data_IF_154837011205
#
_entry.id   IF_154837011205
#
_cell.length_a   1.000
_cell.length_b   1.000
_cell.length_c   1.000
_cell.angle_alpha   90.00
_cell.angle_beta   90.00
_cell.angle_gamma   90.00
#
_symmetry.space_group_name_H-M   'P 1'
#
loop_
_entity.id
_entity.type
_entity.pdbx_description
1 polymer ?
#
# COMPACT_ATOMS: atom_id res chain seq x y z
N UNK A 1 -87.72 24.33 -28.31
CA UNK A 1 -88.44 24.55 -27.00
C UNK A 1 -87.76 24.03 -26.39
N UNK A 2 -87.70 25.17 -25.18
CA UNK A 2 -86.60 25.00 -24.13
C UNK A 2 -87.23 24.67 -22.94
N UNK A 3 -85.94 24.56 -21.62
CA UNK A 3 -85.66 25.22 -20.69
C UNK A 3 -84.20 25.06 -20.26
N UNK A 4 -83.04 25.81 -20.24
CA UNK A 4 -82.93 26.95 -19.80
C UNK A 4 -83.37 27.53 -18.26
N UNK A 5 -82.87 27.00 -17.35
CA UNK A 5 -82.23 28.55 -16.22
C UNK A 5 -81.43 27.38 -14.94
N UNK A 6 -81.12 28.93 -14.59
CA UNK A 6 -79.58 28.34 -13.58
C UNK A 6 -79.92 28.93 -11.87
N UNK A 7 -78.68 28.91 -11.25
CA UNK A 7 -78.40 29.26 -10.01
C UNK A 7 -76.53 28.96 -9.43
N UNK A 8 -75.86 29.78 -9.68
CA UNK A 8 -75.64 30.83 -8.75
C UNK A 8 -75.40 29.56 -7.83
N UNK A 9 -74.23 29.48 -7.26
CA UNK A 9 -72.99 30.39 -6.84
C UNK A 9 -73.52 30.79 -5.42
N UNK A 10 -73.59 29.24 -4.40
CA UNK A 10 -73.40 30.31 -2.92
C UNK A 10 -73.29 28.61 -2.00
N UNK A 11 -72.04 28.34 -2.30
CA UNK A 11 -71.05 27.37 -1.00
C UNK A 11 -70.19 27.18 -1.23
N UNK A 12 -69.17 28.50 -1.97
CA UNK A 12 -67.69 28.67 -1.46
C UNK A 12 -67.75 28.72 -0.24
N UNK A 13 -68.07 28.02 0.84
CA UNK A 13 -67.09 27.90 2.49
C UNK A 13 -67.92 26.54 2.73
N UNK A 14 -66.98 25.99 3.69
CA UNK A 14 -67.13 24.69 4.80
C UNK A 14 -67.07 23.80 3.66
N UNK A 15 -65.44 23.04 3.43
CA UNK A 15 -64.79 21.96 3.85
C UNK A 15 -63.22 22.04 3.68
N UNK A 16 -62.72 23.21 4.05
CA UNK A 16 -61.66 23.47 3.83
C UNK A 16 -61.00 22.66 5.89
N UNK A 17 -61.11 21.04 5.45
CA UNK A 17 -60.03 20.54 7.00
C UNK A 17 -60.87 19.04 6.35
N UNK A 18 -59.65 18.47 5.28
CA UNK A 18 -59.57 17.26 5.27
C UNK A 18 -58.01 17.13 4.73
N UNK A 19 -56.75 17.69 5.11
CA UNK A 19 -55.65 17.36 4.38
C UNK A 19 -54.66 17.15 5.84
N UNK A 20 -55.47 16.37 6.06
CA UNK A 20 -53.61 15.35 7.10
C UNK A 20 -53.54 13.95 6.93
N UNK A 21 -52.95 13.89 5.23
CA UNK A 21 -52.68 12.63 5.02
C UNK A 21 -51.56 12.32 5.65
N UNK A 22 -51.39 11.65 7.26
CA UNK A 22 -50.04 11.07 7.86
C UNK A 22 -49.10 10.07 6.94
N UNK A 23 -48.11 11.02 6.17
CA UNK A 23 -46.62 10.07 6.18
C UNK A 23 -46.18 9.55 7.41
N UNK A 24 -46.87 8.32 7.49
CA UNK A 24 -46.04 7.57 8.42
C UNK A 24 -44.70 7.01 7.57
N UNK A 25 -43.51 7.49 8.02
CA UNK A 25 -42.24 6.95 7.27
C UNK A 25 -42.16 5.27 8.23
N UNK A 26 -42.60 4.42 7.38
CA UNK A 26 -42.72 3.19 7.93
C UNK A 26 -40.88 3.06 8.20
N UNK A 27 -40.87 3.00 9.69
CA UNK A 27 -39.37 2.62 10.37
C UNK A 27 -39.92 0.83 10.14
N UNK A 28 -39.12 0.30 9.09
CA UNK A 28 -39.49 -1.05 8.83
C UNK A 28 -38.71 -2.03 9.40
N UNK A 29 -38.22 -1.41 10.91
CA UNK A 29 -37.73 -2.02 12.16
C UNK A 29 -37.68 -1.75 13.26
N UNK A 30 -37.90 -2.18 14.21
CA UNK A 30 -38.71 -1.97 15.52
C UNK A 30 -36.55 -1.53 15.93
N UNK A 31 -35.90 -0.67 16.25
CA UNK A 31 -34.13 -0.14 17.38
C UNK A 31 -34.02 -1.75 17.77
N UNK A 32 -33.61 -2.65 17.70
CA UNK A 32 -33.04 -3.40 18.44
C UNK A 32 -32.10 -3.13 19.22
N UNK A 33 -31.73 -3.73 20.47
CA UNK A 33 -30.80 -3.41 21.22
C UNK A 33 -29.78 -4.25 20.97
N UNK A 34 -29.56 -5.15 20.01
CA UNK A 34 -28.94 -5.72 19.43
C UNK A 34 -28.02 -5.41 18.74
N UNK A 35 -25.98 -5.56 19.16
CA UNK A 35 -25.18 -4.72 18.43
C UNK A 35 -25.25 -4.99 17.03
N UNK A 36 -25.49 -3.97 15.56
CA UNK A 36 -25.09 -4.44 14.53
C UNK A 36 -24.44 -5.65 13.92
N UNK A 37 -25.16 -6.74 13.92
CA UNK A 37 -23.76 -7.75 13.48
C UNK A 37 -23.30 -7.52 12.00
N UNK A 38 -22.10 -7.40 11.71
CA UNK A 38 -21.31 -6.20 10.97
C UNK A 38 -21.91 -7.66 9.64
N UNK A 39 -22.09 -7.07 8.50
CA UNK A 39 -22.88 -7.62 7.09
C UNK A 39 -21.61 -8.52 6.80
N UNK A 40 -22.05 -9.39 6.18
CA UNK A 40 -20.76 -10.19 6.18
C UNK A 40 -19.77 -9.48 4.91
N UNK A 41 -20.33 -8.59 4.13
CA UNK A 41 -19.76 -7.84 3.26
C UNK A 41 -18.85 -7.21 3.88
N UNK A 42 -19.03 -6.55 5.10
CA UNK A 42 -18.20 -5.96 5.68
C UNK A 42 -17.37 -6.62 6.59
N UNK A 43 -17.52 -7.89 7.17
CA UNK A 43 -16.57 -8.99 7.75
C UNK A 43 -15.66 -8.97 6.73
N UNK A 44 -16.03 -9.40 5.49
CA UNK A 44 -15.35 -9.80 3.72
C UNK A 44 -14.02 -8.22 3.86
N UNK A 45 -14.32 -7.15 3.93
CA UNK A 45 -13.40 -6.36 4.03
C UNK A 45 -12.61 -5.95 4.71
N UNK A 46 -13.20 -5.94 6.37
CA UNK A 46 -12.34 -5.95 7.10
C UNK A 46 -11.04 -7.16 7.37
N UNK A 47 -11.58 -8.56 7.16
CA UNK A 47 -10.59 -9.52 6.88
C UNK A 47 -9.50 -9.06 5.86
N UNK A 48 -9.61 -8.52 4.21
CA UNK A 48 -8.93 -8.14 3.52
C UNK A 48 -7.65 -6.67 4.14
N UNK A 49 -8.40 -5.97 5.01
CA UNK A 49 -7.42 -5.09 5.64
C UNK A 49 -6.74 -5.42 6.68
N UNK A 50 -6.93 -6.57 7.24
CA UNK A 50 -5.95 -7.67 8.25
C UNK A 50 -4.83 -8.26 7.04
N UNK A 51 -5.17 -8.75 6.14
CA UNK A 51 -3.79 -9.37 4.84
C UNK A 51 -3.09 -8.18 4.79
N UNK A 52 -3.90 -6.91 3.82
CA UNK A 52 -2.82 -5.85 3.76
C UNK A 52 -2.31 -5.35 4.92
N UNK A 53 -2.89 -5.13 6.12
CA UNK A 53 -2.22 -4.82 7.06
C UNK A 53 -0.55 -5.44 7.57
N UNK A 54 -1.22 -6.98 7.14
CA UNK A 54 0.12 -8.06 7.43
C UNK A 54 1.28 -7.62 6.39
N UNK A 55 0.47 -7.66 5.10
CA UNK A 55 2.16 -6.90 4.30
C UNK A 55 2.70 -5.94 4.85
N UNK A 56 2.01 -4.68 4.81
CA UNK A 56 2.64 -3.30 5.24
C UNK A 56 3.60 -3.61 6.45
N UNK A 57 3.46 -4.74 7.65
CA UNK A 57 4.51 -5.21 8.17
C UNK A 57 5.17 -5.78 7.90
N UNK A 58 5.41 -6.15 7.03
CA UNK A 58 6.42 -7.21 6.01
C UNK A 58 5.89 -8.60 6.36
N UNK A 59 4.84 -9.03 7.09
CA UNK A 59 4.82 -10.58 6.94
C UNK A 59 3.94 -11.09 6.34
N UNK A 60 4.60 -11.74 4.94
CA UNK A 60 4.38 -11.65 3.53
C UNK A 60 3.68 -13.33 3.78
N UNK A 61 4.51 -14.30 4.85
CA UNK A 61 4.17 -15.57 4.69
C UNK A 61 3.07 -15.83 5.23
N UNK A 62 2.38 -15.10 6.63
CA UNK A 62 1.32 -14.98 7.44
C UNK A 62 0.40 -14.56 6.72
N UNK A 63 0.41 -13.43 5.74
CA UNK A 63 -0.57 -12.83 4.89
C UNK A 63 -0.69 -14.03 3.93
N UNK A 64 -0.08 -14.77 3.09
CA UNK A 64 -0.61 -16.01 2.57
C UNK A 64 -1.51 -17.28 2.79
N UNK A 65 -0.48 -17.35 4.38
CA UNK A 65 -2.10 -18.37 5.04
C UNK A 65 -3.18 -17.49 5.54
N UNK A 66 -3.27 -16.55 5.53
CA UNK A 66 -4.76 -15.55 6.07
C UNK A 66 -5.41 -15.49 4.34
N UNK A 67 -4.52 -15.44 3.01
CA UNK A 67 -5.10 -15.68 1.65
C UNK A 67 -5.58 -16.99 1.88
N UNK A 68 -5.21 -17.48 2.00
CA UNK A 68 -5.58 -18.83 1.98
C UNK A 68 -6.81 -19.66 2.74
N UNK A 69 -6.94 -19.01 4.17
CA UNK A 69 -8.41 -18.77 5.20
C UNK A 69 -9.26 -17.97 4.34
N UNK A 70 -8.99 -16.33 4.33
CA UNK A 70 -10.32 -15.95 3.42
C UNK A 70 -10.81 -16.46 2.27
N UNK A 71 -9.63 -16.85 1.45
CA UNK A 71 -10.53 -17.82 0.16
C UNK A 71 -11.61 -19.35 0.55
N UNK A 72 -11.30 -20.06 1.18
CA UNK A 72 -12.06 -20.85 2.02
C UNK A 72 -13.20 -20.59 2.53
N UNK A 73 -13.04 -19.06 3.04
CA UNK A 73 -14.16 -18.25 4.03
C UNK A 73 -15.47 -17.61 3.24
N UNK A 74 -14.46 -16.80 2.33
CA UNK A 74 -15.21 -15.99 1.41
C UNK A 74 -15.60 -16.02 -0.30
N UNK A 75 -14.43 -17.43 -0.79
CA UNK A 75 -14.10 -17.40 -1.97
C UNK A 75 -13.16 -16.28 -2.56
N UNK A 76 -12.84 -17.14 -3.62
CA UNK A 76 -11.96 -15.26 -4.48
C UNK A 76 -12.15 -14.50 -5.21
N UNK A 77 -11.82 -13.41 -4.71
CA UNK A 77 -11.93 -12.30 -5.57
C UNK A 77 -11.14 -11.23 -6.05
N UNK A 78 -10.88 -10.84 -7.06
CA UNK A 78 -9.56 -9.97 -7.33
C UNK A 78 -8.78 -9.40 -6.84
N UNK A 79 -9.37 -9.03 -6.01
CA UNK A 79 -8.89 -7.87 -5.05
C UNK A 79 -7.70 -9.17 -4.20
N UNK A 80 -8.35 -10.52 -3.28
CA UNK A 80 -7.98 -10.91 -2.48
C UNK A 80 -6.33 -11.28 -3.50
N UNK A 81 -6.34 -11.75 -4.89
CA UNK A 81 -5.89 -12.44 -5.97
C UNK A 81 -4.43 -11.51 -5.97
N UNK A 82 -4.81 -10.08 -6.34
CA UNK A 82 -3.74 -8.70 -6.42
C UNK A 82 -2.83 -8.74 -4.74
N UNK A 83 -3.71 -9.27 -4.00
CA UNK A 83 -3.03 -9.36 -2.24
C UNK A 83 -1.40 -11.00 -2.47
N UNK A 84 -2.76 -11.59 -3.16
CA UNK A 84 -1.88 -13.07 -3.47
C UNK A 84 -0.56 -12.51 -3.63
N UNK A 85 -0.45 -12.39 -5.50
CA UNK A 85 0.60 -11.73 -5.81
C UNK A 85 1.52 -10.68 -5.31
N UNK A 86 0.89 -10.09 -4.76
CA UNK A 86 2.10 -8.78 -3.99
C UNK A 86 3.24 -9.46 -2.86
N UNK A 87 2.36 -10.51 -2.08
CA UNK A 87 2.84 -11.69 -0.93
C UNK A 87 3.91 -12.42 -1.71
N UNK A 88 3.55 -13.27 -3.24
CA UNK A 88 4.19 -13.87 -3.89
C UNK A 88 5.55 -13.53 -4.72
N UNK A 89 5.65 -12.57 -4.75
CA UNK A 89 6.33 -11.51 -5.19
C UNK A 89 7.62 -10.89 -4.56
N UNK A 90 6.88 -10.68 -3.14
CA UNK A 90 7.86 -10.74 -2.00
C UNK A 90 8.23 -11.67 -1.03
N UNK A 91 8.24 -12.79 -1.39
CA UNK A 91 8.22 -14.07 -0.82
C UNK A 91 9.03 -14.79 -2.19
N UNK A 92 9.58 -14.19 -3.22
CA UNK A 92 10.70 -15.10 -4.16
C UNK A 92 9.88 -15.70 -4.78
N UNK A 93 8.77 -15.79 -4.96
CA UNK A 93 7.49 -16.87 -5.81
C UNK A 93 7.03 -16.14 -6.85
N UNK A 94 7.93 -15.80 -7.83
CA UNK A 94 8.17 -14.79 -8.80
C UNK A 94 6.89 -15.06 -10.02
N UNK A 95 7.29 -16.54 -10.91
CA UNK A 95 6.78 -16.79 -11.79
C UNK A 95 5.15 -16.86 -11.40
N UNK A 96 4.67 -17.22 -10.19
CA UNK A 96 3.41 -17.14 -9.38
C UNK A 96 3.12 -15.99 -9.35
N UNK A 97 3.62 -15.13 -9.21
CA UNK A 97 2.81 -13.67 -9.28
C UNK A 97 2.49 -13.03 -10.19
N UNK A 98 3.85 -13.85 -11.45
CA UNK A 98 3.74 -12.87 -12.79
C UNK A 98 2.24 -13.58 -13.04
N UNK A 99 1.83 -14.75 -12.60
CA UNK A 99 0.76 -15.45 -13.57
C UNK A 99 -0.66 -15.07 -12.63
N UNK A 100 -0.78 -14.41 -11.44
CA UNK A 100 -1.99 -13.59 -11.13
C UNK A 100 -2.27 -12.29 -11.76
N UNK A 101 -0.70 -11.73 -11.98
CA UNK A 101 -0.83 -10.26 -12.33
C UNK A 101 -1.81 -10.29 -13.85
N UNK A 102 -0.93 -10.83 -14.79
CA UNK A 102 -1.34 -11.34 -16.05
C UNK A 102 -2.90 -11.24 -16.14
N UNK A 103 -3.64 -12.09 -15.14
CA UNK A 103 -5.02 -12.63 -15.14
C UNK A 103 -5.76 -10.97 -14.55
N UNK A 104 -5.62 -10.57 -13.64
CA UNK A 104 -5.78 -9.35 -13.46
C UNK A 104 -5.42 -7.85 -14.18
N UNK A 105 -4.61 -8.33 -15.64
CA UNK A 105 -4.34 -7.19 -16.30
C UNK A 105 -5.89 -6.54 -17.42
N UNK A 106 -6.90 -7.10 -16.98
CA UNK A 106 -8.27 -6.39 -17.16
C UNK A 106 -9.63 -6.27 -15.55
N UNK A 107 -9.72 -4.83 -15.80
CA UNK A 107 -10.81 -4.87 -14.57
C UNK A 107 -10.32 -3.57 -13.74
N UNK A 108 -11.06 -3.49 -12.47
CA UNK A 108 -10.51 -2.92 -11.38
C UNK A 108 -9.19 -2.75 -10.62
N UNK A 109 -8.43 -4.16 -10.86
CA UNK A 109 -7.13 -4.28 -10.11
C UNK A 109 -5.84 -4.06 -11.23
N UNK A 110 -6.82 -3.61 -12.59
CA UNK A 110 -5.26 -3.48 -13.86
C UNK A 110 -4.16 -2.83 -13.75
N UNK A 111 -4.63 -1.45 -13.37
CA UNK A 111 -3.37 -0.52 -12.53
C UNK A 111 -2.22 -1.46 -11.06
N UNK A 112 -2.93 -1.66 -10.74
CA UNK A 112 -1.88 -2.95 -9.60
C UNK A 112 -1.20 -3.88 -9.75
N UNK A 113 -1.85 -4.30 -11.01
CA UNK A 113 -0.99 -5.45 -11.61
C UNK A 113 -0.32 -5.60 -12.64
N UNK A 114 -0.32 -4.16 -13.23
CA UNK A 114 0.41 -3.62 -14.48
C UNK A 114 1.42 -3.23 -13.46
N UNK A 115 1.71 -2.35 -12.20
CA UNK A 115 2.50 -1.95 -10.96
C UNK A 115 3.48 -2.72 -10.72
N UNK A 116 2.74 -4.31 -10.34
CA UNK A 116 3.74 -5.35 -9.82
C UNK A 116 3.91 -6.10 -10.87
N UNK A 117 3.75 -5.99 -12.02
CA UNK A 117 4.51 -6.40 -13.45
C UNK A 117 6.20 -6.21 -14.08
N UNK A 118 5.90 -4.44 -13.68
CA UNK A 118 7.00 -3.13 -13.79
C UNK A 118 7.67 -3.34 -12.34
N UNK A 119 7.50 -3.82 -11.05
CA UNK A 119 8.10 -4.16 -9.85
C UNK A 119 9.17 -5.33 -10.23
N UNK A 120 8.34 -6.17 -11.10
CA UNK A 120 9.31 -7.57 -11.56
C UNK A 120 10.22 -7.58 -12.25
N UNK A 121 9.73 -6.63 -13.42
CA UNK A 121 10.42 -6.57 -14.48
C UNK A 121 12.11 -5.52 -13.94
N UNK A 122 11.46 -4.36 -13.01
CA UNK A 122 12.88 -4.02 -12.32
C UNK A 122 13.42 -4.97 -11.22
N UNK A 123 12.97 -5.64 -10.67
CA UNK A 123 13.92 -6.85 -9.99
C UNK A 123 14.69 -7.93 -11.27
N UNK A 124 14.32 -8.23 -12.50
CA UNK A 124 14.77 -9.27 -13.34
C UNK A 124 16.19 -8.11 -14.19
N UNK A 125 16.14 -6.61 -13.87
CA UNK A 125 17.33 -5.84 -14.89
C UNK A 125 16.62 -5.52 -16.03
N UNK A 126 15.18 -5.83 -16.57
CA UNK A 126 14.49 -5.66 -17.61
C UNK A 126 13.97 -4.09 -17.57
N UNK A 127 15.02 -3.36 -17.97
CA UNK A 127 14.42 -1.83 -17.90
C UNK A 127 13.22 -1.27 -18.38
N UNK A 128 13.24 -2.07 -19.83
CA UNK A 128 12.36 -1.47 -21.58
C UNK A 128 10.86 -2.09 -20.48
N UNK A 129 10.93 -3.54 -20.25
CA UNK A 129 9.60 -3.95 -19.68
C UNK A 129 9.11 -3.37 -18.32
N UNK A 130 10.13 -3.02 -17.96
CA UNK A 130 9.41 -2.47 -16.52
C UNK A 130 9.16 -1.17 -16.75
N UNK A 131 9.61 -0.27 -17.76
CA UNK A 131 9.10 1.13 -17.97
C UNK A 131 7.81 0.71 -19.13
N UNK A 132 7.50 -0.31 -19.87
CA UNK A 132 6.14 -0.19 -20.05
C UNK A 132 5.30 -0.51 -19.61
N UNK A 133 5.70 -1.14 -18.29
CA UNK A 133 4.49 -2.18 -17.31
C UNK A 133 3.75 -0.81 -16.34
N UNK A 134 4.92 -0.09 -16.06
CA UNK A 134 5.21 0.99 -15.59
C UNK A 134 3.92 2.34 -15.89
N UNK A 135 4.31 2.63 -17.63
CA UNK A 135 3.29 3.38 -17.92
C UNK A 135 1.81 3.13 -18.17
N UNK A 136 1.93 1.41 -18.20
CA UNK A 136 0.35 1.28 -18.90
C UNK A 136 -0.25 1.36 -16.97
N UNK A 137 0.73 1.20 -16.32
CA UNK A 137 -0.23 1.56 -14.55
C UNK A 137 -0.51 2.86 -14.18
N UNK A 138 0.21 3.92 -15.27
CA UNK A 138 0.19 5.02 -14.78
C UNK A 138 -1.27 5.60 -15.55
N UNK A 139 -1.15 5.02 -17.02
CA UNK A 139 -2.49 5.27 -17.72
C UNK A 139 -3.90 4.85 -17.08
N UNK A 140 -3.66 3.75 -16.25
CA UNK A 140 -4.60 3.16 -15.77
C UNK A 140 -5.44 4.19 -14.38
N UNK A 141 -4.10 4.69 -14.02
CA UNK A 141 -4.14 5.12 -12.68
C UNK A 141 -3.31 6.44 -12.53
N UNK A 142 -3.72 7.65 -12.67
CA UNK A 142 -3.00 8.76 -13.29
C UNK A 142 -2.62 9.70 -11.97
N UNK A 143 -3.34 9.55 -11.22
CA UNK A 143 -3.32 10.12 -10.01
C UNK A 143 -2.11 9.35 -8.66
N UNK A 144 -2.03 8.67 -9.14
CA UNK A 144 -1.41 7.56 -8.04
C UNK A 144 0.27 7.89 -8.08
N UNK A 145 0.48 8.65 -7.15
CA UNK A 145 2.08 9.25 -7.02
C UNK A 145 3.41 7.88 -6.89
N UNK A 146 2.65 6.82 -6.40
CA UNK A 146 3.89 6.01 -6.31
C UNK A 146 3.57 5.27 -7.74
N UNK A 147 2.96 4.85 -8.44
CA UNK A 147 3.29 5.13 -10.07
C UNK A 147 3.42 5.95 -10.54
N UNK A 148 3.40 7.01 -10.36
CA UNK A 148 4.59 8.14 -11.24
C UNK A 148 5.85 8.03 -11.06
N UNK A 149 5.55 8.12 -9.94
CA UNK A 149 7.31 7.52 -8.92
C UNK A 149 8.36 7.03 -9.72
N UNK A 150 7.53 5.42 -9.43
CA UNK A 150 8.02 4.35 -9.97
C UNK A 150 8.41 4.06 -11.61
N UNK A 151 7.52 5.02 -12.36
CA UNK A 151 7.49 4.93 -14.22
C UNK A 151 8.81 5.92 -13.94
N UNK A 152 8.69 7.12 -13.46
CA UNK A 152 10.13 8.70 -13.09
C UNK A 152 11.21 7.30 -13.06
N UNK A 153 11.38 6.33 -12.14
CA UNK A 153 12.89 6.08 -12.05
C UNK A 153 13.31 4.92 -12.59
N UNK A 154 12.48 3.85 -13.45
CA UNK A 154 12.41 3.15 -14.48
C UNK A 154 12.91 3.88 -16.04
N UNK A 155 12.46 5.06 -15.84
CA UNK A 155 13.08 6.05 -17.11
C UNK A 155 14.02 6.31 -17.12
N UNK A 156 14.80 6.53 -15.94
CA UNK A 156 16.02 7.41 -15.35
C UNK A 156 17.01 5.61 -15.63
N UNK A 157 16.54 4.66 -15.18
CA UNK A 157 16.97 3.37 -15.17
C UNK A 157 17.37 2.78 -16.89
N UNK A 158 16.28 2.94 -17.78
CA UNK A 158 16.50 2.88 -18.67
C UNK A 158 17.15 4.15 -19.75
N UNK A 159 17.72 4.88 -19.25
CA UNK A 159 18.95 6.12 -19.77
C UNK A 159 18.03 7.00 -20.57
N UNK A 160 16.21 7.16 -20.07
CA UNK A 160 15.67 7.86 -20.49
C UNK A 160 15.39 9.57 -19.78
N UNK A 161 16.27 10.12 -19.93
CA UNK A 161 16.13 10.89 -18.83
C UNK A 161 15.13 12.33 -19.17
N UNK A 162 15.40 12.86 -20.38
CA UNK A 162 13.72 13.74 -20.28
C UNK A 162 12.54 13.59 -20.46
N UNK A 163 12.20 11.97 -20.35
CA UNK A 163 10.62 11.53 -20.57
C UNK A 163 10.32 11.31 -19.08
N UNK A 164 11.73 11.31 -18.01
CA UNK A 164 11.75 10.89 -16.57
C UNK A 164 10.96 12.01 -15.96
N UNK A 165 11.68 13.40 -16.35
CA UNK A 165 10.94 14.15 -15.53
C UNK A 165 9.63 14.47 -15.05
N UNK A 166 8.71 14.44 -16.70
CA UNK A 166 7.37 14.47 -16.23
C UNK A 166 6.98 13.74 -14.86
N UNK A 167 6.79 12.89 -15.12
CA UNK A 167 6.22 11.66 -13.93
C UNK A 167 6.83 12.11 -12.88
N UNK A 168 7.56 12.18 -12.36
CA UNK A 168 8.59 12.58 -11.21
C UNK A 168 7.95 14.01 -10.85
N UNK A 169 7.61 15.01 -11.81
CA UNK A 169 7.11 16.45 -10.96
C UNK A 169 5.81 16.30 -11.01
N UNK A 170 4.99 15.36 -11.61
CA UNK A 170 3.67 15.09 -10.72
C UNK A 170 3.86 14.50 -10.08
N UNK A 171 4.40 13.63 -9.21
CA UNK A 171 4.61 12.98 -8.44
C UNK A 171 4.68 13.73 -7.16
N UNK A 172 5.36 14.58 -7.45
CA UNK A 172 6.02 15.95 -6.21
C UNK A 172 4.97 16.78 -6.37
N UNK A 173 4.22 17.13 -7.03
CA UNK A 173 2.84 18.31 -7.10
C UNK A 173 1.29 17.51 -6.37
N UNK A 174 1.92 16.08 -6.48
CA UNK A 174 0.22 15.32 -6.28
C UNK A 174 0.64 15.00 -5.01
N UNK A 175 1.98 14.87 -4.25
CA UNK A 175 2.32 14.32 -2.88
C UNK A 175 3.63 15.74 -2.39
N UNK A 176 3.21 17.29 -2.37
CA UNK A 176 4.37 18.20 -1.93
C UNK A 176 4.98 17.62 -0.18
N UNK A 177 5.96 17.44 0.18
CA UNK A 177 6.51 16.52 1.16
C UNK A 177 6.69 15.64 1.13
N UNK A 178 6.32 14.12 -0.17
CA UNK A 178 6.66 13.19 0.31
C UNK A 178 8.82 13.27 -0.35
N UNK A 179 9.23 13.03 0.59
CA UNK A 179 10.94 12.21 0.56
C UNK A 179 11.18 11.74 -0.73
N UNK A 180 10.52 11.02 -0.84
CA UNK A 180 10.77 9.77 -2.08
C UNK A 180 10.74 10.59 -3.18
N UNK A 181 9.39 11.18 -3.57
CA UNK A 181 9.20 12.10 -4.79
C UNK A 181 10.24 12.83 -4.62
N UNK A 182 10.34 13.61 -3.97
CA UNK A 182 11.45 14.62 -3.78
C UNK A 182 13.10 14.58 -4.84
N UNK A 183 13.24 13.29 -3.35
CA UNK A 183 14.76 12.49 -3.76
C UNK A 183 15.12 11.67 -5.50
N UNK A 184 13.82 11.07 -5.78
CA UNK A 184 14.06 10.49 -7.03
C UNK A 184 13.69 11.94 -8.62
N UNK A 185 13.25 13.24 -8.14
CA UNK A 185 13.92 14.23 -8.76
C UNK A 185 14.98 14.94 -8.76
N UNK A 186 15.48 14.81 -7.62
CA UNK A 186 17.23 15.05 -7.11
C UNK A 186 17.92 14.25 -7.95
N UNK A 187 17.88 12.65 -8.26
CA UNK A 187 18.60 12.21 -8.44
C UNK A 187 18.35 12.42 -10.21
N UNK A 188 16.80 12.72 -10.98
CA UNK A 188 17.03 12.77 -12.19
C UNK A 188 17.68 13.92 -12.39
N UNK A 189 17.58 15.49 -11.59
CA UNK A 189 18.81 16.34 -12.14
C UNK A 189 20.29 16.41 -11.72
N UNK A 190 20.38 15.07 -11.01
CA UNK A 190 21.85 15.18 -10.70
C UNK A 190 22.53 13.80 -11.77
N UNK A 191 21.73 13.50 -12.28
CA UNK A 191 22.29 12.55 -13.33
C UNK A 191 22.12 13.37 -14.91
N UNK A 192 21.46 14.18 -14.90
CA UNK A 192 22.07 15.49 -16.06
C UNK A 192 22.89 16.60 -15.44
N UNK A 193 23.73 16.21 -14.34
CA UNK A 193 24.42 17.03 -13.97
C UNK A 193 24.35 18.78 -13.45
N UNK A 194 22.39 18.83 -13.47
CA UNK A 194 22.22 19.58 -12.38
C UNK A 194 22.82 19.62 -11.26
N UNK A 195 23.33 20.18 -10.29
CA UNK A 195 23.72 19.91 -9.13
C UNK A 195 23.14 21.04 -8.61
N UNK A 196 22.48 22.26 -9.01
CA UNK A 196 21.75 23.39 -8.22
C UNK A 196 20.57 23.12 -8.36
N UNK A 197 19.88 22.70 -9.00
CA UNK A 197 18.58 21.42 -8.89
C UNK A 197 18.77 20.31 -7.34
N UNK A 198 19.36 19.78 -7.41
CA UNK A 198 20.00 18.87 -6.39
C UNK A 198 19.91 19.55 -5.20
N UNK A 199 21.14 20.56 -4.81
CA UNK A 199 21.13 21.37 -3.79
C UNK A 199 19.58 22.10 -3.24
N UNK A 200 18.65 23.05 -4.09
CA UNK A 200 17.69 23.30 -3.92
C UNK A 200 16.59 22.30 -3.46
N UNK A 201 16.40 21.14 -3.90
CA UNK A 201 15.55 20.39 -3.93
C UNK A 201 15.91 19.16 -2.54
N UNK A 202 16.85 19.35 -2.47
CA UNK A 202 17.48 18.59 -0.50
C UNK A 202 17.40 19.64 0.33
N UNK A 203 17.41 21.04 -0.10
CA UNK A 203 17.32 21.74 1.43
C UNK A 203 16.11 22.21 1.25
N UNK A 204 15.04 22.24 0.10
CA UNK A 204 13.53 22.46 0.63
C UNK A 204 13.12 21.26 1.16
N UNK A 205 12.68 20.33 0.95
CA UNK A 205 12.90 18.68 1.41
C UNK A 205 13.40 18.12 2.93
N UNK A 206 14.38 18.85 3.20
CA UNK A 206 15.01 18.86 4.60
C UNK A 206 16.00 17.55 3.75
N UNK A 207 16.82 16.78 3.34
CA UNK A 207 16.92 15.58 2.73
C UNK A 207 18.36 15.63 4.39
N UNK A 208 17.76 14.27 4.90
CA UNK A 208 18.88 13.73 5.78
C UNK A 208 20.47 13.69 4.96
N UNK A 209 21.68 13.29 5.37
CA UNK A 209 22.57 13.11 4.93
C UNK A 209 22.27 11.70 4.25
N UNK A 210 21.84 10.84 5.15
CA UNK A 210 21.79 9.49 4.59
C UNK A 210 20.72 9.50 3.07
N UNK A 211 19.64 10.52 2.94
CA UNK A 211 19.01 10.78 1.95
C UNK A 211 20.05 11.16 0.49
N UNK A 212 21.15 11.96 1.12
CA UNK A 212 21.77 12.75 0.01
C UNK A 212 22.55 11.68 -0.07
N UNK A 213 23.70 10.85 0.31
CA UNK A 213 24.21 9.42 -0.26
C UNK A 213 23.18 8.68 -0.62
N UNK A 214 22.24 8.28 -0.68
CA UNK A 214 21.70 7.23 -1.04
C UNK A 214 20.88 7.63 -2.64
N UNK A 215 21.07 9.29 -2.78
CA UNK A 215 20.62 9.73 -4.49
C UNK A 215 21.92 9.74 -5.28
N UNK A 216 23.31 9.96 -4.06
CA UNK A 216 24.10 9.89 -5.43
C UNK A 216 24.74 8.33 -5.82
N UNK A 217 24.62 7.62 -4.63
CA UNK A 217 24.59 5.98 -5.03
C UNK A 217 23.99 5.71 -6.04
N UNK A 218 23.11 5.89 -6.08
CA UNK A 218 21.74 5.25 -7.29
C UNK A 218 22.01 6.15 -8.53
N UNK A 219 22.68 7.46 -8.42
CA UNK A 219 23.18 8.00 -9.79
C UNK A 219 24.68 7.69 -10.05
N UNK A 220 25.41 7.05 -8.90
CA UNK A 220 26.56 6.30 -9.88
C UNK A 220 26.44 4.81 -10.45
N UNK A 221 25.38 4.12 -9.86
CA UNK A 221 24.65 2.61 -10.11
C UNK A 221 23.77 2.89 -11.48
N UNK A 222 23.08 3.70 -11.51
CA UNK A 222 22.42 4.13 -12.92
C UNK A 222 23.70 4.41 -14.33
N UNK A 223 24.72 5.33 -13.73
CA UNK A 223 25.65 5.41 -14.75
C UNK A 223 26.63 4.78 -15.34
N UNK A 224 26.96 3.79 -14.25
CA UNK A 224 27.72 2.56 -14.52
C UNK A 224 26.98 1.50 -15.61
N UNK A 225 25.78 1.33 -14.70
CA UNK A 225 24.95 0.37 -15.57
C UNK A 225 24.67 0.69 -16.83
N UNK A 226 24.22 2.05 -17.57
CA UNK A 226 24.61 3.26 -18.87
C UNK A 226 25.62 2.96 -19.97
N UNK A 227 26.90 2.96 -18.95
CA UNK A 227 27.85 2.68 -19.69
C UNK A 227 28.16 0.94 -20.30
N UNK A 228 27.96 -0.10 -18.88
CA UNK A 228 28.04 -1.05 -19.24
C UNK A 228 27.18 -1.89 -20.84
N UNK A 229 25.86 -1.24 -20.63
CA UNK A 229 25.02 -1.18 -21.93
C UNK A 229 25.75 -0.73 -23.27
N UNK A 230 26.22 0.48 -22.96
CA UNK A 230 26.51 1.30 -24.39
C UNK A 230 27.78 0.22 -24.68
N UNK A 231 28.98 -0.10 -24.18
CA UNK A 231 30.15 -0.31 -23.99
C UNK A 231 29.44 -2.35 -24.75
N UNK A 232 28.50 -3.17 -24.11
CA UNK A 232 28.01 -4.13 -24.94
C UNK A 232 27.54 -3.80 -25.94
N UNK A 233 26.49 -2.98 -26.23
CA UNK A 233 26.33 -2.86 -27.59
C UNK A 233 27.09 -2.45 -28.21
N UNK A 234 28.41 -1.82 -28.35
CA UNK A 234 29.14 -1.58 -29.27
C UNK A 234 29.74 -2.67 -29.52
N UNK A 235 30.66 -3.25 -28.47
CA UNK A 235 31.14 -4.46 -28.93
C UNK A 235 29.80 -5.52 -29.56
N UNK A 236 28.91 -5.71 -29.72
CA UNK A 236 28.30 -6.32 -30.07
C UNK A 236 27.89 -6.40 -31.61
N UNK A 237 27.73 -4.49 -31.85
CA UNK A 237 28.04 -4.14 -33.26
C UNK A 237 29.29 -4.59 -33.84
N UNK A 238 30.35 -4.16 -33.29
CA UNK A 238 32.20 -4.26 -33.74
C UNK A 238 31.84 -5.96 -34.61
N UNK A 239 30.89 -6.92 -33.02
CA UNK A 239 31.44 -8.86 -33.51
C UNK A 239 30.30 -9.21 -34.81
N UNK A 240 29.34 -7.83 -35.15
CA UNK A 240 28.47 -8.32 -35.90
C UNK A 240 29.25 -7.71 -37.37
N UNK A 241 29.60 -7.00 -37.29
CA UNK A 241 30.73 -6.42 -38.85
C UNK A 241 31.79 -7.38 -39.04
N UNK A 242 32.42 -8.31 -38.19
CA UNK A 242 33.37 -8.72 -38.60
C UNK A 242 33.28 -9.79 -39.83
N UNK A 243 34.25 -9.24 -40.77
CA UNK A 243 33.75 -10.48 -42.19
C UNK A 243 33.82 -12.00 -41.24
N UNK A 244 33.39 -12.94 -41.82
CA UNK A 244 33.28 -14.30 -41.69
C UNK A 244 34.77 -14.91 -42.70
N UNK A 245 36.19 -14.76 -41.84
CA UNK A 245 37.20 -15.04 -42.72
C UNK A 245 36.74 -16.65 -43.30
N UNK A 246 36.51 -16.23 -44.79
CA UNK A 246 36.08 -17.45 -45.73
C UNK A 246 37.47 -18.58 -44.91
N UNK A 247 36.89 -19.49 -44.41
CA UNK A 247 38.16 -20.82 -44.12
C UNK A 247 38.39 -21.43 -45.51
N UNK A 248 39.77 -20.81 -45.89
CA UNK A 248 40.67 -21.22 -46.79
C UNK A 248 40.56 -22.29 -45.94
N UNK A 249 40.26 -23.47 -46.82
CA UNK A 249 40.65 -25.02 -46.38
C UNK A 249 41.69 -25.52 -46.75
N UNK A 250 42.47 -25.48 -45.86
CA UNK A 250 44.07 -25.80 -45.48
C UNK A 250 43.72 -27.28 -45.97
N UNK A 251 44.22 -27.36 -47.62
CA UNK A 251 44.20 -28.65 -48.49
C UNK A 251 45.38 -29.00 -47.15
N UNK A 252 44.87 -30.43 -46.51
CA UNK A 252 46.15 -31.34 -45.84
C UNK A 252 46.28 -32.37 -46.70
N UNK A 253 48.12 -31.91 -46.96
CA UNK A 253 48.55 -33.21 -47.76
C UNK A 253 48.39 -34.72 -47.92
N UNK A 254 47.83 -34.82 -49.03
CA UNK A 254 47.66 -36.27 -49.36
C UNK A 254 48.44 -36.70 -49.22
N UNK A 255 48.98 -37.62 -48.74
CA UNK A 255 50.19 -39.10 -48.59
C UNK A 255 49.68 -39.65 -50.41
N UNK A 256 50.71 -39.85 -51.01
CA UNK A 256 50.36 -40.90 -52.21
C UNK A 256 50.87 -42.40 -51.83
N UNK A 257 49.61 -43.28 -51.60
CA UNK A 257 49.90 -44.65 -51.86
C UNK A 257 48.30 -45.10 -51.35
N UNK A 258 47.46 -46.02 -51.54
CA UNK A 258 48.18 -47.45 -52.61
C UNK A 258 46.86 -47.20 -53.94
N UNK A 259 46.96 -47.55 -55.06
CA UNK A 259 45.83 -48.18 -56.01
C UNK A 259 45.44 -49.24 -55.74
N UNK A 260 44.48 -49.73 -56.04
CA UNK A 260 43.47 -50.75 -56.09
C UNK A 260 42.24 -50.53 -56.30
N UNK A 261 41.88 -50.37 -57.45
CA UNK A 261 40.55 -51.28 -58.10
C UNK A 261 39.75 -51.68 -57.38
N UNK A 262 38.23 -51.56 -57.43
CA UNK A 262 37.26 -51.79 -58.97
C UNK A 262 36.14 -50.60 -58.65
N UNK A 263 35.61 -50.22 -60.12
CA UNK A 263 34.57 -50.11 -60.97
C UNK A 263 32.79 -50.30 -59.44
N UNK A 264 32.46 -48.97 -59.94
CA UNK A 264 31.25 -48.87 -60.77
C UNK A 264 30.16 -47.71 -60.61
N UNK A 265 30.20 -47.09 -61.87
CA UNK A 265 29.32 -46.50 -62.13
C UNK A 265 28.09 -45.24 -61.36
N UNK A 266 28.10 -44.24 -61.19
CA UNK A 266 26.49 -43.14 -61.65
C UNK A 266 25.66 -43.49 -60.93
N UNK A 267 25.23 -42.73 -60.14
CA UNK A 267 23.51 -42.20 -60.66
C UNK A 267 23.46 -41.81 -59.26
N UNK A 268 23.09 -39.96 -58.90
CA UNK A 268 22.15 -39.14 -59.74
C UNK A 268 21.26 -38.24 -58.23
N UNK A 269 21.09 -36.85 -57.75
CA UNK A 269 20.55 -36.42 -57.63
C UNK A 269 19.47 -36.44 -56.15
N UNK A 270 20.07 -35.90 -55.35
CA UNK A 270 18.70 -35.49 -54.04
C UNK A 270 17.33 -35.76 -54.21
N UNK A 271 16.76 -34.64 -53.47
CA UNK A 271 16.37 -34.67 -52.02
C UNK A 271 15.13 -35.43 -51.72
N UNK A 272 14.54 -35.60 -50.33
CA UNK A 272 13.45 -35.77 -49.51
C UNK A 272 13.48 -35.31 -47.98
N UNK A 273 12.60 -34.84 -48.31
CA UNK A 273 12.17 -33.99 -46.60
C UNK A 273 11.46 -35.01 -45.40
N UNK A 274 11.77 -33.97 -44.13
CA UNK A 274 10.69 -34.81 -42.95
C UNK A 274 9.37 -35.06 -42.96
N UNK A 275 8.81 -35.74 -42.69
CA UNK A 275 7.84 -35.82 -41.90
C UNK A 275 7.44 -37.01 -40.53
N UNK A 276 6.89 -36.31 -39.52
CA UNK A 276 6.71 -37.23 -38.79
C UNK A 276 6.24 -38.46 -38.26
N UNK A 277 6.62 -38.81 -37.33
CA UNK A 277 5.34 -39.09 -36.27
C UNK A 277 5.70 -40.15 -35.16
N UNK A 278 5.74 -40.02 -34.26
CA UNK A 278 5.79 -41.00 -32.58
C UNK A 278 5.44 -42.58 -32.62
N UNK A 279 5.49 -42.67 -31.10
CA UNK A 279 6.22 -42.58 -30.02
C UNK A 279 7.39 -43.95 -29.29
N UNK A 280 8.72 -43.83 -28.65
CA UNK A 280 8.49 -45.13 -27.69
C UNK A 280 8.02 -45.69 -26.63
N UNK A 281 7.55 -46.63 -27.15
CA UNK A 281 7.50 -48.14 -25.54
C UNK A 281 8.57 -48.42 -25.13
N UNK A 282 8.22 -47.71 -23.69
CA UNK A 282 9.81 -48.53 -22.51
C UNK A 282 9.49 -49.86 -22.35
N UNK A 283 10.07 -51.11 -22.08
CA UNK A 283 10.65 -51.50 -20.77
C UNK A 283 12.09 -51.87 -21.17
N UNK A 284 12.57 -52.71 -19.48
CA UNK A 284 13.43 -51.99 -18.49
C UNK A 284 14.73 -53.06 -18.61
N UNK A 285 15.48 -52.23 -17.42
CA UNK A 285 16.87 -52.54 -16.82
C UNK A 285 17.57 -53.03 -16.61
N UNK A 286 18.50 -52.51 -16.40
CA UNK A 286 19.67 -53.33 -15.04
C UNK A 286 20.33 -52.46 -14.41
N UNK A 287 20.19 -52.92 -12.86
CA UNK A 287 21.30 -52.08 -12.08
C UNK A 287 22.92 -52.44 -12.78
N UNK A 288 23.70 -51.74 -12.08
CA UNK A 288 24.97 -51.87 -11.12
C UNK A 288 26.01 -50.34 -11.68
N UNK A 289 26.14 -49.72 -10.02
CA UNK A 289 26.95 -49.36 -9.61
C UNK A 289 27.68 -50.04 -8.59
N UNK A 290 29.02 -49.87 -8.06
CA UNK A 290 29.99 -48.91 -7.91
C UNK A 290 31.27 -48.30 -8.08
N UNK A 291 32.06 -47.28 -7.93
CA UNK A 291 32.99 -47.45 -7.53
C UNK A 291 34.47 -47.24 -8.19
N UNK A 292 35.47 -46.51 -9.08
CA UNK A 292 36.55 -45.98 -8.43
C UNK A 292 36.89 -44.50 -8.67
N UNK A 293 37.55 -43.55 -7.51
CA UNK A 293 38.38 -42.74 -7.60
C UNK A 293 39.03 -41.78 -8.74
N UNK A 294 39.82 -41.17 -8.60
CA UNK A 294 39.94 -39.69 -7.69
C UNK A 294 40.08 -38.01 -8.03
N UNK A 295 41.33 -37.61 -7.80
CA UNK A 295 40.46 -36.08 -7.20
C UNK A 295 41.17 -35.04 -7.81
N UNK A 296 40.80 -33.91 -7.82
CA UNK A 296 41.57 -32.13 -7.59
C UNK A 296 41.83 -31.29 -8.62
N UNK A 297 42.12 -29.85 -9.19
CA UNK A 297 41.88 -29.09 -7.88
C UNK A 297 40.73 -28.11 -8.06
N UNK A 298 40.50 -27.64 -7.09
CA UNK A 298 40.26 -26.32 -6.45
C UNK A 298 40.63 -25.30 -6.81
N UNK A 299 39.85 -24.11 -7.73
CA UNK A 299 40.54 -22.60 -7.78
C UNK A 299 39.60 -21.91 -7.40
N UNK A 300 39.96 -20.80 -6.31
CA UNK A 300 39.27 -20.07 -5.49
C UNK A 300 38.49 -19.20 -6.80
N UNK A 301 37.60 -18.54 -6.77
CA UNK A 301 36.88 -17.61 -6.71
C UNK A 301 35.88 -16.96 -5.96
N UNK A 302 36.83 -16.11 -4.92
CA UNK A 302 36.44 -15.20 -3.94
C UNK A 302 35.61 -14.47 -5.08
N UNK A 303 33.85 -14.19 -5.15
CA UNK A 303 33.19 -13.23 -5.71
C UNK A 303 32.90 -12.69 -4.44
N UNK A 304 33.10 -11.21 -4.12
CA UNK A 304 32.08 -10.51 -3.26
C UNK A 304 31.00 -10.63 -3.52
N UNK A 305 30.32 -11.33 -2.66
CA UNK A 305 28.61 -10.88 -2.78
C UNK A 305 28.22 -9.42 -2.77
N UNK A 306 28.28 -8.80 -3.78
CA UNK A 306 27.29 -6.89 -3.65
C UNK A 306 26.13 -7.80 -3.47
N UNK A 307 25.26 -7.79 -2.30
CA UNK A 307 23.70 -7.45 -2.08
C UNK A 307 23.38 -6.31 -2.85
N UNK A 308 22.14 -6.65 -3.78
CA UNK A 308 21.44 -5.95 -4.70
C UNK A 308 20.58 -4.89 -3.64
N UNK A 309 20.74 -3.45 -3.40
CA UNK A 309 20.08 -2.77 -2.77
C UNK A 309 18.95 -2.70 -3.32
N UNK A 310 17.68 -2.94 -2.70
CA UNK A 310 16.05 -2.26 -3.54
C UNK A 310 16.27 -1.05 -3.61
N UNK A 311 16.13 -0.74 -4.93
CA UNK A 311 15.24 0.73 -5.27
C UNK A 311 14.22 0.96 -4.70
N UNK A 312 14.10 2.41 -4.41
CA UNK A 312 13.23 3.60 -3.51
C UNK A 312 12.02 3.14 -3.91
N UNK A 313 11.08 2.02 -4.42
CA UNK A 313 10.16 1.91 -5.15
C UNK A 313 9.60 1.07 -4.17
N UNK A 314 8.74 1.41 -3.14
CA UNK A 314 7.51 0.81 -2.17
C UNK A 314 7.52 0.44 -0.84
N UNK A 315 8.58 0.84 -0.29
CA UNK A 315 9.13 0.68 1.00
C UNK A 315 10.40 0.95 1.11
N UNK A 316 10.36 1.58 2.62
CA UNK A 316 12.27 1.81 2.97
C UNK A 316 12.54 3.83 3.17
N UNK A 317 11.07 4.81 3.74
CA UNK A 317 11.32 5.13 3.99
C UNK A 317 10.52 5.84 5.36
N UNK A 318 9.60 4.81 5.98
CA UNK A 318 9.01 4.86 6.76
C UNK A 318 9.50 3.99 7.95
N UNK A 319 9.92 4.23 9.32
CA UNK A 319 9.60 3.70 10.15
C UNK A 319 10.39 2.15 10.81
N UNK A 320 11.19 1.92 11.66
CA UNK A 320 11.54 0.85 13.07
C UNK A 320 12.75 -0.02 11.88
N UNK A 321 13.72 -0.16 13.10
CA UNK A 321 14.88 -1.12 12.78
C UNK A 321 14.38 -2.31 12.79
N UNK A 322 15.10 -3.38 12.07
CA UNK A 322 15.00 -4.54 12.02
C UNK A 322 15.27 -5.32 12.95
N UNK A 323 14.38 -6.10 13.32
CA UNK A 323 15.23 -7.09 14.56
C UNK A 323 16.21 -7.59 14.21
N UNK A 324 17.07 -7.86 15.34
CA UNK A 324 18.35 -9.06 15.23
C UNK A 324 17.59 -10.46 15.16
N UNK A 325 18.22 -11.53 14.43
CA UNK A 325 18.36 -12.71 14.56
C UNK A 325 18.51 -13.33 15.82
N UNK A 326 17.16 -14.11 15.85
CA UNK A 326 17.48 -15.04 17.25
C UNK A 326 18.11 -16.22 17.12
N UNK A 327 19.11 -16.40 18.02
CA UNK A 327 20.10 -18.20 17.67
C UNK A 327 19.76 -18.45 19.79
N UNK A 328 19.97 -19.41 20.11
CA UNK A 328 19.14 -20.50 20.96
C UNK A 328 19.46 -20.17 22.47
N UNK A 329 18.44 -20.29 23.33
CA UNK A 329 17.98 -20.08 24.99
C UNK A 329 19.05 -21.17 25.25
N UNK A 330 19.28 -21.13 26.41
CA UNK A 330 20.26 -21.62 27.41
C UNK A 330 19.29 -20.89 28.64
N UNK A 331 18.80 -21.89 29.95
CA UNK A 331 18.20 -21.26 30.51
C UNK A 331 19.19 -21.36 32.03
N UNK A 332 19.12 -20.38 32.80
CA UNK A 332 19.55 -20.35 34.10
C UNK A 332 18.91 -18.74 35.25
N UNK A 333 18.84 -19.03 36.50
CA UNK A 333 17.86 -19.05 37.47
C UNK A 333 17.48 -17.16 38.00
N UNK A 334 16.70 -16.95 38.45
CA UNK A 334 16.38 -15.43 38.99
C UNK A 334 17.13 -15.20 40.16
N UNK A 335 17.57 -13.89 40.07
CA UNK A 335 18.25 -12.93 41.24
C UNK A 335 16.84 -11.76 41.43
N UNK A 336 15.96 -11.77 42.85
CA UNK A 336 15.20 -10.99 43.14
C UNK A 336 15.87 -9.26 43.53
N UNK A 337 15.23 -8.66 42.67
CA UNK A 337 15.19 -6.99 42.58
C UNK A 337 14.44 -6.75 44.35
N UNK A 338 14.67 -5.94 44.40
CA UNK A 338 14.51 -5.20 45.42
C UNK A 338 13.79 -3.34 45.34
N UNK A 339 13.04 -3.00 45.88
CA UNK A 339 12.51 -2.14 45.27
C UNK A 339 12.72 -1.27 46.08
N UNK A 340 13.21 -0.05 46.44
CA UNK A 340 12.80 1.24 46.90
C UNK A 340 13.45 2.46 45.78
N UNK A 341 12.37 3.89 46.08
CA UNK A 341 12.62 5.19 44.73
C UNK A 341 13.63 5.89 45.17
N UNK A 342 14.33 6.38 43.90
CA UNK A 342 15.10 7.14 43.72
C UNK A 342 14.74 8.53 43.57
N UNK A 343 14.93 9.33 44.15
CA UNK A 343 14.36 11.29 44.07
C UNK A 343 14.83 11.70 42.41
N UNK A 344 14.64 12.49 41.60
CA UNK A 344 15.35 13.63 40.68
C UNK A 344 15.03 14.88 40.93
N UNK A 345 16.22 15.37 41.14
CA UNK A 345 16.72 16.96 40.82
C UNK A 345 15.59 17.80 40.07
N UNK A 346 15.62 18.91 40.94
CA UNK A 346 15.03 20.23 40.41
C UNK A 346 15.51 21.26 39.40
N UNK A 347 14.38 21.56 38.70
CA UNK A 347 15.10 22.30 37.50
C UNK A 347 14.25 23.78 37.87
N UNK A 348 15.06 25.17 37.70
CA UNK A 348 14.26 26.20 37.68
C UNK A 348 13.39 26.85 36.81
N UNK A 349 12.46 27.58 38.00
CA UNK A 349 11.29 28.40 37.08
C UNK A 349 11.73 29.33 36.26
N UNK A 350 10.82 30.03 34.95
CA UNK A 350 11.21 31.12 34.17
C UNK A 350 9.27 31.41 34.21
N UNK A 351 9.58 32.83 34.83
CA UNK A 351 8.49 33.60 34.89
C UNK A 351 7.38 33.94 33.13
N UNK A 352 5.99 33.24 32.98
CA UNK A 352 5.59 33.87 31.98
C UNK A 352 5.21 35.17 31.88
N UNK A 353 5.61 35.59 30.35
CA UNK A 353 5.23 37.03 30.02
C UNK A 353 3.67 37.21 30.12
N UNK A 354 2.77 38.52 30.26
CA UNK A 354 1.72 39.23 30.13
C UNK A 354 1.65 39.60 28.03
N UNK A 355 0.53 39.65 27.90
CA UNK A 355 0.51 39.76 26.36
C UNK A 355 -0.37 41.10 26.86
N UNK A 356 0.20 42.68 26.57
CA UNK A 356 -0.38 44.06 26.27
C UNK A 356 -1.58 44.13 25.45
N UNK A 357 -3.03 44.15 25.85
CA UNK A 357 -3.79 45.30 24.86
C UNK A 357 -4.41 46.22 25.50
N UNK A 358 -3.84 47.24 24.87
CA UNK A 358 -3.65 49.32 25.26
C UNK A 358 -5.19 49.06 24.38
N UNK A 359 -6.11 49.29 25.04
CA UNK A 359 -7.72 50.10 24.92
C UNK A 359 -8.43 50.19 26.77
N UNK A 360 -8.76 51.57 26.13
CA UNK A 360 -9.46 52.49 27.54
C UNK A 360 -10.26 51.49 27.90
N UNK A 361 -10.47 51.85 29.36
CA UNK A 361 -11.38 51.13 30.35
C UNK A 361 -12.78 52.46 30.31
N UNK A 362 -13.59 51.22 29.12
CA UNK A 362 -15.02 51.12 29.56
C UNK A 362 -15.10 50.32 30.37
N UNK A 363 -16.22 50.99 31.93
CA UNK A 363 -16.78 50.92 32.82
C UNK A 363 -17.62 48.97 32.34
N UNK A 364 -17.13 48.00 33.04
CA UNK A 364 -18.23 47.21 33.15
C UNK A 364 -19.30 47.75 33.16
N UNK A 365 -20.36 47.65 32.63
CA UNK A 365 -21.74 47.25 32.76
C UNK A 365 -21.76 46.49 34.12
N UNK A 366 -22.38 46.65 34.78
CA UNK A 366 -23.09 46.14 36.23
C UNK A 366 -23.99 44.89 35.34
N UNK A 367 -23.70 44.15 35.22
CA UNK A 367 -24.81 43.19 34.65
C UNK A 367 -25.17 42.49 36.11
N UNK A 368 -26.78 41.96 36.37
CA UNK A 368 -27.00 42.04 37.54
C UNK A 368 -26.90 40.38 38.10
N UNK A 369 -26.29 40.63 39.29
CA UNK A 369 -26.08 38.98 39.53
C UNK A 369 -26.86 38.49 39.21
N UNK A 370 -26.99 36.99 38.50
CA UNK A 370 -27.62 35.69 37.52
C UNK A 370 -28.30 36.26 36.02
N UNK A 371 -27.64 37.70 35.79
CA UNK A 371 -27.72 37.69 33.90
C UNK A 371 -26.99 36.32 33.45
N UNK A 372 -25.50 36.35 33.45
CA UNK A 372 -24.71 35.42 32.95
C UNK A 372 -25.07 33.79 33.24
N UNK A 373 -25.72 33.54 34.38
CA UNK A 373 -26.28 32.58 34.47
C UNK A 373 -27.77 32.38 33.74
N UNK A 374 -28.52 33.14 33.28
CA UNK A 374 -29.89 33.17 33.01
C UNK A 374 -29.54 33.20 31.51
N UNK A 375 -28.31 33.74 31.13
CA UNK A 375 -27.90 33.81 29.70
C UNK A 375 -27.47 32.72 29.02
N UNK A 376 -26.36 31.60 29.94
CA UNK A 376 -26.41 30.63 29.92
C UNK A 376 -27.21 29.31 29.56
N UNK A 377 -28.14 29.61 30.23
CA UNK A 377 -29.73 28.34 30.56
C UNK A 377 -30.53 28.33 29.58
N UNK A 378 -30.23 30.04 28.89
CA UNK A 378 -31.14 30.09 27.45
C UNK A 378 -30.31 29.65 25.96
N UNK A 379 -29.13 29.53 26.09
CA UNK A 379 -27.96 29.14 25.36
C UNK A 379 -28.11 27.55 25.41
N UNK A 380 -28.14 26.76 26.40
CA UNK A 380 -28.51 25.93 26.84
C UNK A 380 -29.75 25.03 26.34
N UNK A 381 -31.01 25.44 26.66
CA UNK A 381 -32.51 25.58 26.15
C UNK A 381 -32.55 25.63 24.57
N UNK A 382 -32.04 26.89 24.13
CA UNK A 382 -32.17 26.74 22.68
C UNK A 382 -31.55 25.99 22.05
N UNK A 383 -30.13 25.33 22.22
CA UNK A 383 -29.56 24.32 21.57
C UNK A 383 -28.62 24.89 20.38
N UNK A 384 -29.08 26.19 20.00
CA UNK A 384 -28.23 26.87 18.74
C UNK A 384 -26.92 27.08 19.07
N UNK A 385 -26.42 27.20 20.45
CA UNK A 385 -24.68 27.24 20.67
C UNK A 385 -24.22 26.37 21.08
N UNK A 386 -23.27 24.99 20.64
CA UNK A 386 -22.61 23.76 20.58
C UNK A 386 -21.23 24.26 21.47
N UNK A 387 -21.41 24.10 22.47
CA UNK A 387 -19.61 24.30 23.30
C UNK A 387 -18.72 23.90 22.42
N UNK A 388 -17.61 24.60 23.01
CA UNK A 388 -16.12 24.02 22.56
C UNK A 388 -16.11 22.47 22.66
N UNK A 389 -16.03 21.86 21.34
CA UNK A 389 -15.69 20.32 21.71
C UNK A 389 -14.43 20.20 22.62
N UNK A 390 -14.52 19.41 23.93
CA UNK A 390 -13.27 19.37 24.51
C UNK A 390 -13.39 17.92 24.24
N UNK A 391 -12.09 17.02 23.19
CA UNK A 391 -11.69 15.44 23.18
C UNK A 391 -11.54 15.27 24.73
N UNK A 392 -12.37 14.25 24.67
CA UNK A 392 -11.89 13.73 25.71
C UNK A 392 -10.46 12.99 25.78
N UNK A 393 -9.60 13.14 26.27
CA UNK A 393 -8.20 12.07 25.55
C UNK A 393 -7.99 11.21 26.96
N UNK A 394 -7.72 9.75 25.58
CA UNK A 394 -7.44 8.67 26.32
C UNK A 394 -7.83 8.14 27.40
N UNK A 395 -7.96 8.26 29.17
CA UNK A 395 -7.71 7.46 30.16
C UNK A 395 -9.04 7.81 30.63
N UNK A 396 -9.14 8.87 30.46
CA UNK A 396 -10.67 9.22 31.00
C UNK A 396 -11.85 9.06 30.44
N UNK A 397 -11.54 9.07 28.41
CA UNK A 397 -12.91 8.45 27.75
C UNK A 397 -12.85 7.39 28.22
N UNK A 398 -11.42 6.04 28.25
CA UNK A 398 -11.83 4.43 27.92
C UNK A 398 -12.26 4.36 29.56
N UNK A 399 -12.08 5.22 30.52
CA UNK A 399 -12.50 5.10 32.19
C UNK A 399 -14.38 5.03 31.89
N UNK A 400 -14.76 6.19 31.50
CA UNK A 400 -16.49 6.75 31.00
C UNK A 400 -16.65 5.89 30.21
N UNK A 401 -15.96 5.44 29.07
CA UNK A 401 -17.00 4.25 28.44
C UNK A 401 -16.93 2.82 29.39
N UNK A 402 -15.91 2.67 29.70
CA UNK A 402 -15.61 1.40 31.18
C UNK A 402 -17.13 1.60 32.21
N UNK A 403 -17.24 2.66 32.28
CA UNK A 403 -18.31 2.47 33.65
C UNK A 403 -19.59 2.83 32.47
N UNK A 404 -19.63 3.38 31.89
CA UNK A 404 -20.83 3.55 30.77
C UNK A 404 -21.42 1.89 30.86
N UNK A 405 -20.10 0.73 30.06
CA UNK A 405 -20.58 -0.48 30.10
C UNK A 405 -21.04 -1.28 30.85
N UNK A 406 -20.47 -0.99 32.37
CA UNK A 406 -20.80 -1.93 33.29
C UNK A 406 -22.20 -1.06 34.11
N UNK A 407 -22.78 -0.11 33.82
CA UNK A 407 -24.01 0.31 33.68
C UNK A 407 -24.93 -0.43 33.11
N UNK A 408 -24.38 -1.39 32.29
CA UNK A 408 -25.71 -2.38 32.10
C UNK A 408 -25.33 -3.89 32.31
N UNK A 409 -24.41 -3.92 33.14
CA UNK A 409 -23.95 -4.71 33.84
C UNK A 409 -25.12 -5.92 34.76
N UNK A 410 -25.68 -4.25 35.34
CA UNK A 410 -26.67 -4.13 36.31
C UNK A 410 -27.42 -4.21 36.42
N UNK A 411 -28.78 -5.02 36.46
CA UNK A 411 -30.32 -5.04 36.12
C UNK A 411 -30.43 -3.42 37.06
N UNK A 412 -31.99 -2.74 36.09
CA UNK A 412 -32.17 -1.37 36.95
C UNK A 412 -32.71 -1.95 37.89
N UNK A 413 -32.86 -2.02 39.33
CA UNK A 413 -33.70 -2.04 40.28
C UNK A 413 -35.16 -2.03 39.91
N UNK A 414 -36.25 -2.59 39.93
CA UNK A 414 -37.69 -2.93 39.34
C UNK A 414 -38.67 -1.90 40.72
N UNK A 415 -37.86 -0.94 41.60
CA UNK A 415 -38.28 -0.43 42.36
C UNK A 415 -38.27 1.09 42.24
N UNK A 416 -38.61 1.69 41.75
CA UNK A 416 -39.46 2.76 41.93
C UNK A 416 -40.86 2.74 41.74
N UNK A 417 -41.98 1.85 42.54
CA UNK A 417 -43.14 2.22 43.16
C UNK A 417 -43.18 3.78 43.27
N UNK A 418 -43.94 4.47 42.42
CA UNK A 418 -44.73 5.68 42.79
C UNK A 418 -45.57 6.11 43.93
N UNK A 419 -45.82 5.38 45.36
CA UNK A 419 -46.49 5.78 45.77
C UNK A 419 -46.01 6.96 46.14
N UNK A 420 -46.71 7.90 45.61
CA UNK A 420 -47.35 9.69 45.43
C UNK A 420 -49.12 9.42 46.36
N UNK A 421 -49.17 9.24 47.48
CA UNK A 421 -49.71 8.83 48.13
C UNK A 421 -51.07 10.21 47.83
N UNK A 422 -51.85 10.13 47.05
CA UNK A 422 -52.89 11.27 47.01
C UNK A 422 -53.72 11.29 48.47
N UNK A 423 -52.93 12.35 49.20
CA UNK A 423 -54.00 12.74 50.80
C UNK A 423 -55.01 13.60 49.70
N UNK A 424 -56.31 13.26 50.06
CA UNK A 424 -57.54 13.58 49.52
C UNK A 424 -58.19 13.72 51.02
N UNK A 425 -58.67 14.97 52.13
CA UNK A 425 -59.23 15.31 53.01
C UNK A 425 -58.11 16.40 53.79
N UNK A 426 -58.47 17.91 53.35
CA UNK A 426 -59.43 18.20 54.26
C UNK A 426 -59.31 19.03 56.05
N UNK A 427 -59.11 19.82 55.71
CA UNK A 427 -59.50 20.83 56.95
C UNK A 427 -58.09 21.69 57.82
N UNK A 428 -57.95 22.99 57.85
CA UNK A 428 -58.26 24.00 58.82
C UNK A 428 -56.62 24.25 59.31
N UNK A 429 -56.44 25.26 59.50
CA UNK A 429 -57.01 26.69 59.94
C UNK A 429 -55.39 27.67 59.90
N UNK A 430 -55.41 29.33 59.94
CA UNK A 430 -56.05 29.97 59.82
C UNK A 430 -55.28 31.27 59.86
N UNK A 431 -55.77 32.20 59.72
CA UNK A 431 -55.50 33.63 59.55
C UNK A 431 -54.21 34.36 58.48
#
# INVERSE_FOLDING_TARGET
MPVLRPACLLLALVAAAAGCSSTTPKYLRAPSLAEPTPAPQDSRNAYLELIQRMQQQGAWYASLAHVDAFRQRYGDTPALRLLQADALRQTGQIDAALALYRELGNGPQAAAAAHGIGLIAALRDDDDGGEQALARATQLNPLNTDYLGDLGYARLRAGRFEQAREPLAKALELSPGNIKATANLALWALLRGDRATVERLAQQASFSEQTRRSVEQQAQQIRARLQQRQAAATAAAAAATRPVASATARAWPLSPAVMAATNATRHDCRPRCWSASAPPTIPPGTRHDPDTADPLPAADACRLAQTPQPPLTGQMLGGAAPASKAAPLHSEPLATVDVSPEQAPPTPAVPAAKPDFGGTPLRPNTSQIGDTARSLFRLQASGEVAGARLPILGDQATSSYARYLKSFQYDIPQFFETDVAKSAGSSRSGR
#
